data_IF_641252195080
#
_entry.id   IF_641252195080
#
_cell.length_a   1.000
_cell.length_b   1.000
_cell.length_c   1.000
_cell.angle_alpha   90.00
_cell.angle_beta   90.00
_cell.angle_gamma   90.00
#
_symmetry.space_group_name_H-M   'P 1'
#
loop_
_entity.id
_entity.type
_entity.pdbx_description
1 polymer ?
#
# COMPACT_ATOMS: atom_id res chain seq x y z
N UNK A 1 9.52 -8.68 11.99
CA UNK A 1 9.86 -8.83 10.87
C UNK A 1 9.45 -7.48 10.43
N UNK A 2 9.89 -7.55 8.78
CA UNK A 2 9.66 -6.38 7.84
C UNK A 2 8.69 -6.47 6.91
N UNK A 3 7.22 -5.62 6.99
CA UNK A 3 6.04 -5.94 6.11
C UNK A 3 6.15 -5.25 4.52
N UNK A 4 5.57 -5.71 4.04
CA UNK A 4 5.81 -4.64 2.13
C UNK A 4 3.96 -5.11 1.74
N UNK A 5 3.32 -3.78 1.86
CA UNK A 5 1.70 -4.05 1.05
C UNK A 5 2.45 -2.52 -0.31
N UNK A 6 1.56 -3.22 -1.42
CA UNK A 6 1.45 -2.38 -2.90
C UNK A 6 0.17 -1.85 -2.27
N UNK A 7 -0.42 -0.37 -2.40
CA UNK A 7 -1.42 0.06 -2.34
C UNK A 7 -1.38 0.52 -3.79
N UNK A 8 -2.90 0.05 -4.30
CA UNK A 8 -3.40 -0.07 -6.20
C UNK A 8 -4.82 0.74 -5.88
N UNK A 9 -4.93 1.76 -6.29
CA UNK A 9 -6.48 2.22 -7.09
C UNK A 9 -5.84 3.08 -8.13
N UNK A 10 -7.38 3.41 -8.50
CA UNK A 10 -7.53 4.29 -9.72
C UNK A 10 -6.82 5.93 -9.37
N UNK A 11 -6.84 6.63 -9.67
CA UNK A 11 -6.55 8.09 -9.42
C UNK A 11 -7.41 8.83 -8.89
N UNK A 12 -7.65 8.98 -7.61
CA UNK A 12 -8.89 8.88 -6.86
C UNK A 12 -9.03 9.32 -5.55
N UNK A 13 -9.88 9.65 -4.43
CA UNK A 13 -9.84 10.02 -3.02
C UNK A 13 -9.35 8.68 -2.36
N UNK A 14 -10.23 7.48 -2.94
CA UNK A 14 -9.92 6.52 -2.19
C UNK A 14 -8.58 6.36 -2.44
N UNK A 15 -7.62 6.12 -3.37
CA UNK A 15 -6.31 6.11 -3.14
C UNK A 15 -5.60 6.64 -1.93
N UNK A 16 -6.20 8.02 -1.86
CA UNK A 16 -5.78 8.92 -0.84
C UNK A 16 -6.25 8.35 0.39
N UNK A 17 -7.21 7.97 1.03
CA UNK A 17 -7.70 7.71 2.02
C UNK A 17 -6.89 5.99 2.48
N UNK A 18 -7.07 5.39 1.57
CA UNK A 18 -6.24 4.16 1.75
C UNK A 18 -4.76 4.19 2.32
N UNK A 19 -4.19 5.04 1.73
CA UNK A 19 -2.86 5.75 1.74
C UNK A 19 -2.44 5.79 3.19
N UNK A 20 -3.79 6.89 3.80
CA UNK A 20 -4.12 7.45 4.77
C UNK A 20 -4.01 7.07 5.83
N UNK A 21 -5.00 6.30 5.66
CA UNK A 21 -5.09 5.06 6.56
C UNK A 21 -4.19 4.06 6.82
N UNK A 22 -3.52 3.71 6.04
CA UNK A 22 -1.75 3.05 6.45
C UNK A 22 -1.03 3.35 7.07
N UNK A 23 -0.84 4.74 6.48
CA UNK A 23 0.15 6.09 7.56
C UNK A 23 -0.51 6.21 9.06
N UNK A 24 -1.87 6.01 9.17
CA UNK A 24 -2.20 6.19 10.59
C UNK A 24 -2.48 5.15 11.29
N UNK A 25 -1.98 3.61 10.64
CA UNK A 25 -2.08 2.26 11.17
C UNK A 25 -0.41 2.42 11.79
N UNK A 26 0.86 2.91 11.61
CA UNK A 26 2.00 2.86 11.36
C UNK A 26 2.89 1.95 10.82
N UNK A 27 2.02 2.22 9.15
CA UNK A 27 3.05 2.21 8.09
C UNK A 27 3.74 3.39 7.78
N UNK A 28 4.44 3.06 6.63
CA UNK A 28 6.31 3.76 6.40
C UNK A 28 5.94 4.14 5.35
N UNK A 29 5.48 5.37 3.89
CA UNK A 29 5.98 5.20 2.91
C UNK A 29 7.16 4.65 2.30
N UNK A 30 7.30 3.54 1.37
CA UNK A 30 8.59 3.61 0.95
C UNK A 30 8.81 3.79 -0.63
N UNK A 31 9.67 5.26 -0.96
CA UNK A 31 9.85 5.48 -1.69
C UNK A 31 8.56 6.65 -2.78
N UNK A 32 8.75 7.10 -3.88
CA UNK A 32 7.44 8.08 -4.48
C UNK A 32 6.35 7.08 -4.58
N UNK A 33 5.39 7.32 -5.12
CA UNK A 33 4.47 7.08 -5.76
C UNK A 33 4.73 6.86 -7.32
N UNK A 34 3.94 5.68 -7.50
CA UNK A 34 4.13 5.05 -9.65
C UNK A 34 2.68 5.14 -9.80
N UNK A 35 2.59 5.84 -11.24
CA UNK A 35 1.39 5.97 -11.82
C UNK A 35 1.16 5.43 -13.34
N UNK A 36 0.69 4.87 -13.68
CA UNK A 36 0.26 4.54 -15.30
C UNK A 36 -1.15 4.52 -15.58
N UNK A 37 -1.43 4.42 -17.18
CA UNK A 37 -2.31 4.70 -17.67
C UNK A 37 -2.89 3.41 -18.45
N UNK A 38 -4.00 2.71 -17.50
CA UNK A 38 -4.47 1.47 -18.68
C UNK A 38 -5.89 2.07 -19.27
N UNK A 39 -5.11 1.79 -20.48
CA UNK A 39 -6.05 2.24 -22.08
C UNK A 39 -7.44 0.96 -22.20
N UNK A 40 -7.48 0.05 -21.18
CA UNK A 40 -8.62 -0.75 -21.85
C UNK A 40 -9.69 -0.20 -20.51
N UNK A 41 -9.48 0.16 -19.34
CA UNK A 41 -10.13 0.72 -18.23
C UNK A 41 -10.66 2.22 -19.06
N UNK A 42 -9.72 2.76 -19.08
CA UNK A 42 -9.46 4.59 -19.49
C UNK A 42 -8.95 5.40 -18.27
N UNK A 43 -8.51 5.00 -17.53
CA UNK A 43 -8.23 5.31 -16.19
C UNK A 43 -6.70 5.54 -15.54
N UNK A 44 -5.83 6.24 -15.01
CA UNK A 44 -4.94 6.40 -14.47
C UNK A 44 -4.83 5.05 -13.07
N UNK A 45 -3.99 4.34 -13.32
CA UNK A 45 -3.92 4.02 -12.24
C UNK A 45 -3.10 4.45 -11.19
N UNK A 46 -2.84 4.79 -9.67
CA UNK A 46 -1.93 4.87 -8.56
C UNK A 46 -1.32 3.84 -8.00
N UNK A 47 -0.49 3.82 -7.79
CA UNK A 47 0.92 2.71 -7.02
C UNK A 47 1.66 3.74 -5.64
N UNK A 48 1.36 2.81 -4.25
CA UNK A 48 1.66 3.36 -3.13
C UNK A 48 2.73 2.09 -2.71
N UNK A 49 3.64 2.15 -2.51
CA UNK A 49 4.49 0.90 -1.57
C UNK A 49 4.60 1.87 -0.25
N UNK A 50 4.07 0.23 0.38
CA UNK A 50 4.63 0.86 2.69
C UNK A 50 4.91 -0.20 2.75
N UNK A 51 5.94 0.14 3.83
CA UNK A 51 6.47 -1.02 5.03
C UNK A 51 6.02 -0.34 6.02
N UNK A 52 6.00 -1.58 6.88
CA UNK A 52 5.88 -1.57 8.67
C UNK A 52 6.67 -2.38 9.45
N UNK A 53 7.32 -2.30 10.19
CA UNK A 53 8.20 -2.95 11.33
C UNK A 53 7.31 -3.25 12.10
N UNK A 54 7.26 -4.88 12.38
CA UNK A 54 6.80 -5.42 13.56
C UNK A 54 7.62 -6.13 14.76
N UNK A 55 7.99 -5.93 15.80
CA UNK A 55 9.02 -6.70 16.29
C UNK A 55 8.85 -7.88 17.07
N UNK A 56 9.07 -9.10 17.52
CA UNK A 56 8.60 -10.22 18.11
C UNK A 56 8.39 -11.51 16.66
N UNK A 57 7.99 -10.68 15.68
CA UNK A 57 7.04 -11.40 14.93
C UNK A 57 8.23 -12.03 13.50
N UNK A 58 7.86 -13.68 12.73
CA UNK A 58 8.45 -14.08 11.81
C UNK A 58 7.64 -14.13 10.71
N UNK A 59 7.88 -14.10 9.60
CA UNK A 59 6.77 -13.59 8.26
C UNK A 59 6.43 -15.51 8.35
N UNK A 60 5.43 -15.52 8.15
CA UNK A 60 4.66 -16.78 7.44
C UNK A 60 3.81 -16.66 6.40
N UNK A 61 3.72 -17.59 5.24
CA UNK A 61 2.81 -16.65 3.84
C UNK A 61 1.22 -16.50 4.51
N UNK A 62 0.45 -16.74 5.82
CA UNK A 62 -0.76 -16.85 6.47
C UNK A 62 -0.90 -15.12 6.83
N UNK A 63 0.27 -14.64 6.87
CA UNK A 63 0.65 -13.14 7.71
C UNK A 63 -0.37 -11.99 7.12
N UNK A 64 -1.35 -11.65 7.24
CA UNK A 64 -2.40 -11.08 7.02
C UNK A 64 -1.74 -9.30 6.83
N UNK A 65 -1.44 -9.24 5.76
CA UNK A 65 -0.77 -7.46 5.20
C UNK A 65 -1.64 -6.65 5.61
N UNK A 66 -2.86 -6.81 4.96
CA UNK A 66 -4.18 -5.70 5.04
C UNK A 66 -4.63 -5.27 6.65
N UNK A 67 -4.71 -6.06 7.68
CA UNK A 67 -5.11 -5.93 8.96
C UNK A 67 -4.42 -5.71 10.29
N UNK A 68 -3.02 -4.39 9.47
CA UNK A 68 -2.10 -4.08 10.94
C UNK A 68 -2.28 -2.86 10.87
#
# INVERSE_FOLDING_TARGET
MRLYRLITEPDSAKFCHRVTEALNKGWELQGSPTMTYDATQGLTICGQAVVKHVDGEKYTPETKLGAW
#
